data_IF_548893917619
#
_entry.id   IF_548893917619
#
_cell.length_a   1.000
_cell.length_b   1.000
_cell.length_c   1.000
_cell.angle_alpha   90.00
_cell.angle_beta   90.00
_cell.angle_gamma   90.00
#
_symmetry.space_group_name_H-M   'P 1'
#
loop_
_entity.id
_entity.type
_entity.pdbx_description
1 polymer ?
#
# COMPACT_ATOMS: atom_id res chain seq x y z
N UNK A 1 -11.79 -6.05 -36.63
CA UNK A 1 -11.68 -4.42 -35.55
C UNK A 1 -10.39 -4.97 -34.92
N UNK A 2 -9.38 -3.71 -34.57
CA UNK A 2 -7.92 -4.08 -33.61
C UNK A 2 -8.62 -3.93 -32.42
N UNK A 3 -8.29 -5.04 -31.30
CA UNK A 3 -8.23 -4.77 -29.55
C UNK A 3 -7.31 -4.67 -29.14
N UNK A 4 -7.94 -3.80 -28.01
CA UNK A 4 -7.11 -3.17 -27.07
C UNK A 4 -6.01 -3.75 -27.11
N UNK A 5 -5.73 -5.26 -26.28
CA UNK A 5 -4.62 -6.28 -26.44
C UNK A 5 -3.47 -6.04 -27.67
N UNK A 6 -3.67 -5.07 -28.64
CA UNK A 6 -2.94 -4.53 -29.84
C UNK A 6 -2.14 -3.77 -29.93
N UNK A 7 -2.48 -2.80 -28.88
CA UNK A 7 -2.16 -1.74 -28.84
C UNK A 7 -1.60 -0.67 -27.28
N UNK A 8 -2.54 -1.91 -25.95
CA UNK A 8 -1.84 -1.57 -24.93
C UNK A 8 -1.11 -2.53 -24.51
N UNK A 9 0.03 -1.93 -23.68
CA UNK A 9 0.95 -3.38 -23.01
C UNK A 9 1.18 -2.76 -21.40
N UNK A 10 1.38 -3.71 -20.83
CA UNK A 10 1.54 -3.50 -19.27
C UNK A 10 3.01 -3.56 -19.18
N UNK A 11 3.41 -2.67 -18.34
CA UNK A 11 4.85 -2.90 -18.38
C UNK A 11 5.24 -3.65 -17.00
N UNK A 12 5.76 -4.81 -17.12
CA UNK A 12 6.42 -5.80 -16.09
C UNK A 12 7.60 -5.06 -14.95
N UNK A 13 8.29 -4.30 -14.97
CA UNK A 13 9.04 -3.62 -14.75
C UNK A 13 8.73 -3.39 -13.05
N UNK A 14 7.31 -2.62 -12.67
CA UNK A 14 6.70 -2.99 -11.59
C UNK A 14 6.01 -3.67 -11.10
N UNK A 15 5.78 -5.29 -11.83
CA UNK A 15 5.95 -6.09 -10.89
C UNK A 15 6.74 -6.92 -10.25
N UNK A 16 8.02 -6.59 -10.10
CA UNK A 16 9.23 -7.25 -9.46
C UNK A 16 8.96 -7.02 -7.78
N UNK A 17 9.13 -7.78 -7.05
CA UNK A 17 9.70 -8.04 -5.62
C UNK A 17 10.75 -8.19 -5.70
N UNK A 18 11.11 -7.52 -4.25
CA UNK A 18 12.40 -6.82 -4.06
C UNK A 18 12.37 -7.51 -3.13
N UNK A 19 13.60 -8.44 -2.74
CA UNK A 19 14.03 -9.19 -1.37
C UNK A 19 15.46 -8.24 -1.12
N UNK A 20 15.06 -8.13 0.17
CA UNK A 20 16.27 -6.70 0.79
C UNK A 20 17.46 -7.65 1.21
N UNK A 21 17.47 -9.22 1.60
CA UNK A 21 18.65 -9.74 1.89
C UNK A 21 19.54 -10.35 0.32
N UNK A 22 18.70 -10.70 -0.09
CA UNK A 22 19.42 -10.90 -1.71
C UNK A 22 19.65 -10.08 -2.40
N UNK A 23 18.79 -8.85 -2.75
CA UNK A 23 19.24 -7.75 -4.01
C UNK A 23 20.28 -6.71 -3.38
N UNK A 24 20.59 -6.39 -1.80
CA UNK A 24 21.40 -5.03 -1.86
C UNK A 24 22.57 -5.44 -2.36
N UNK A 25 23.36 -6.94 -2.93
CA UNK A 25 24.50 -6.59 -3.86
C UNK A 25 24.49 -6.80 -5.05
N UNK A 26 22.96 -6.81 -5.62
CA UNK A 26 22.73 -6.97 -7.34
C UNK A 26 22.53 -5.74 -8.25
N UNK A 27 22.63 -6.35 -8.90
CA UNK A 27 21.79 -4.98 -10.00
C UNK A 27 20.45 -5.29 -10.76
N UNK A 28 19.41 -4.48 -10.84
CA UNK A 28 19.11 -3.60 -10.38
C UNK A 28 17.73 -3.26 -9.42
N UNK A 29 17.77 -3.78 -8.57
CA UNK A 29 16.19 -3.35 -7.63
C UNK A 29 15.54 -2.12 -8.10
N UNK A 30 16.28 -0.77 -7.69
CA UNK A 30 16.03 0.86 -8.45
C UNK A 30 15.87 1.17 -10.02
N UNK A 31 16.43 0.22 -10.39
CA UNK A 31 16.36 0.70 -11.91
C UNK A 31 14.38 0.80 -12.34
N UNK A 32 13.68 1.88 -12.28
CA UNK A 32 12.35 1.91 -12.77
C UNK A 32 11.95 1.89 -11.48
N UNK A 33 12.53 2.29 -10.22
CA UNK A 33 12.09 2.87 -9.14
C UNK A 33 11.31 4.27 -9.05
N UNK A 34 9.64 4.38 -8.95
CA UNK A 34 9.53 5.96 -8.47
C UNK A 34 9.37 6.23 -6.93
N UNK A 35 10.20 6.84 -6.72
CA UNK A 35 10.16 7.35 -5.28
C UNK A 35 8.93 8.19 -5.34
N UNK A 36 7.64 8.19 -4.57
CA UNK A 36 6.49 8.70 -4.72
C UNK A 36 6.77 9.89 -3.43
N UNK A 37 5.53 10.78 -2.99
CA UNK A 37 5.89 11.87 -2.27
C UNK A 37 5.42 11.42 -0.41
N UNK A 38 4.71 10.48 -0.76
CA UNK A 38 4.54 10.26 0.74
C UNK A 38 5.44 8.98 1.14
N UNK A 39 5.70 8.42 0.46
CA UNK A 39 7.58 7.55 0.81
C UNK A 39 8.76 8.57 1.12
N UNK A 40 8.80 9.74 0.64
CA UNK A 40 9.90 11.00 0.72
C UNK A 40 9.13 11.30 2.04
N UNK A 41 8.48 11.82 2.23
CA UNK A 41 7.83 12.36 2.79
C UNK A 41 7.92 11.57 4.78
N UNK A 42 7.49 10.14 4.29
CA UNK A 42 7.71 9.56 5.36
C UNK A 42 9.39 9.15 5.76
N UNK A 43 10.28 9.10 4.72
CA UNK A 43 11.85 9.21 4.59
C UNK A 43 12.67 10.47 5.47
N UNK A 44 12.16 11.27 5.35
CA UNK A 44 12.33 12.68 5.54
C UNK A 44 11.87 12.81 7.34
N UNK A 45 10.68 12.52 7.48
CA UNK A 45 10.20 12.42 9.08
C UNK A 45 10.85 11.37 9.71
N UNK A 46 11.76 10.15 9.14
CA UNK A 46 12.75 9.33 9.65
C UNK A 46 14.61 10.26 9.95
N UNK A 47 14.36 10.44 9.01
CA UNK A 47 15.78 11.00 8.75
C UNK A 47 15.87 12.22 9.79
N UNK A 48 14.98 13.08 10.30
CA UNK A 48 14.73 14.26 11.23
C UNK A 48 15.06 13.70 12.69
N UNK A 49 14.46 12.54 12.87
CA UNK A 49 14.42 11.41 13.86
C UNK A 49 16.13 11.36 14.68
N UNK A 50 16.89 11.09 13.59
CA UNK A 50 18.19 10.72 13.46
C UNK A 50 18.98 11.77 13.51
N UNK A 51 19.07 12.58 13.10
CA UNK A 51 19.76 13.90 12.83
C UNK A 51 19.49 14.31 14.19
N UNK A 52 18.85 14.79 14.67
CA UNK A 52 18.70 15.32 15.72
C UNK A 52 18.65 14.82 17.20
N UNK A 53 19.34 13.33 16.93
CA UNK A 53 19.86 12.48 17.83
C UNK A 53 18.65 12.07 18.58
N UNK A 54 17.53 12.43 18.23
CA UNK A 54 16.34 11.51 19.16
C UNK A 54 15.96 9.99 18.74
N UNK A 55 15.94 9.45 17.70
CA UNK A 55 15.41 8.48 17.48
C UNK A 55 16.41 7.34 16.65
N UNK A 56 16.57 6.28 16.90
CA UNK A 56 17.49 5.74 15.75
C UNK A 56 16.83 4.37 16.07
N UNK A 57 15.15 4.05 16.08
CA UNK A 57 14.75 2.76 15.85
C UNK A 57 12.93 2.45 15.22
N UNK A 58 13.06 2.40 14.26
CA UNK A 58 12.04 2.86 13.53
C UNK A 58 10.94 1.78 13.03
N UNK A 59 9.80 2.03 13.15
CA UNK A 59 8.76 0.93 12.41
C UNK A 59 8.16 1.19 11.03
N UNK A 60 8.41 0.92 9.77
CA UNK A 60 7.87 1.41 8.72
C UNK A 60 6.73 0.11 8.58
N UNK A 61 5.20 1.04 8.83
CA UNK A 61 3.98 0.83 8.65
C UNK A 61 3.19 0.90 7.81
N UNK A 62 2.86 -0.50 6.48
CA UNK A 62 1.94 -0.31 5.29
C UNK A 62 1.22 -1.36 4.99
N UNK A 63 0.62 -1.36 3.98
CA UNK A 63 0.05 -2.50 3.18
C UNK A 63 1.02 -3.06 2.42
N UNK A 64 0.84 -4.69 2.30
CA UNK A 64 1.78 -5.32 1.20
C UNK A 64 1.57 -4.17 0.00
N UNK A 65 2.97 -4.80 -0.59
CA UNK A 65 2.36 -4.43 -2.37
C UNK A 65 2.65 -2.53 -2.23
N UNK A 66 3.12 -1.86 -0.92
CA UNK A 66 3.79 -0.28 -0.57
C UNK A 66 4.37 -0.23 -0.87
N UNK A 67 5.89 -0.82 -1.38
CA UNK A 67 7.00 -0.57 -1.79
C UNK A 67 7.75 -0.22 -0.81
N UNK A 68 7.48 -0.68 0.50
CA UNK A 68 8.37 -0.75 1.83
C UNK A 68 9.79 -1.55 1.59
N UNK A 69 9.92 -2.34 1.17
CA UNK A 69 11.11 -3.25 0.99
C UNK A 69 11.97 -2.80 -0.42
N UNK A 70 11.40 -2.42 -1.59
CA UNK A 70 12.10 -1.06 -2.54
C UNK A 70 12.57 0.09 -2.25
N UNK A 71 11.98 0.88 -1.13
CA UNK A 71 12.42 1.97 -0.19
C UNK A 71 13.30 1.54 0.89
N UNK A 72 13.39 0.17 1.25
CA UNK A 72 14.45 -0.34 2.56
C UNK A 72 15.43 -0.57 1.47
N UNK A 73 16.06 -1.13 0.46
CA UNK A 73 17.09 -1.11 -0.50
C UNK A 73 17.50 0.55 -1.36
N UNK A 74 16.38 0.85 -1.64
CA UNK A 74 16.85 2.60 -1.57
C UNK A 74 17.66 2.80 -0.71
N UNK A 75 17.07 3.19 0.92
CA UNK A 75 17.87 3.28 2.17
C UNK A 75 19.37 2.65 2.29
N UNK A 76 19.01 1.84 1.82
CA UNK A 76 20.16 0.82 2.28
C UNK A 76 21.42 1.45 1.42
N UNK A 77 21.32 1.16 0.01
CA UNK A 77 22.09 1.76 -0.95
C UNK A 77 22.38 3.04 -0.64
N UNK A 78 21.43 4.02 0.02
CA UNK A 78 21.95 4.95 -0.03
C UNK A 78 22.84 5.27 1.10
N UNK A 79 23.06 4.41 2.36
CA UNK A 79 23.80 3.97 3.26
C UNK A 79 24.56 3.52 3.20
N UNK A 80 25.58 2.67 2.69
CA UNK A 80 26.14 1.67 2.59
C UNK A 80 26.66 1.29 1.00
N UNK A 81 25.71 1.82 0.11
CA UNK A 81 25.58 1.17 -1.27
C UNK A 81 26.97 1.38 -1.45
N UNK A 82 27.86 0.45 -2.81
CA UNK A 82 28.97 1.06 -3.53
C UNK A 82 28.98 2.49 -4.65
N UNK A 83 29.80 2.96 -4.65
CA UNK A 83 29.89 3.94 -5.47
C UNK A 83 28.83 4.25 -6.74
N UNK A 84 28.33 3.35 -7.43
CA UNK A 84 27.59 3.09 -8.96
C UNK A 84 26.29 3.27 -8.21
N UNK A 85 25.80 2.36 -7.47
CA UNK A 85 24.41 2.03 -6.40
C UNK A 85 24.12 3.69 -6.07
N UNK A 86 25.02 3.88 -4.81
CA UNK A 86 24.73 5.05 -4.62
C UNK A 86 24.61 6.34 -5.26
N UNK A 87 25.14 6.23 -6.24
CA UNK A 87 25.03 7.50 -7.10
C UNK A 87 23.57 7.11 -8.28
N UNK A 88 23.35 6.59 -8.36
CA UNK A 88 21.82 5.60 -9.32
C UNK A 88 20.60 5.96 -7.88
N UNK A 89 21.23 5.93 -6.08
CA UNK A 89 19.88 5.78 -5.05
C UNK A 89 19.71 7.43 -5.21
N UNK A 90 20.67 8.62 -5.12
CA UNK A 90 21.11 9.92 -4.90
C UNK A 90 20.39 10.29 -6.54
N UNK A 91 20.06 9.64 -7.39
CA UNK A 91 19.18 10.66 -8.23
C UNK A 91 18.04 10.33 -8.55
N UNK A 92 17.71 8.59 -7.69
CA UNK A 92 16.18 8.79 -7.78
C UNK A 92 15.38 9.57 -6.35
N UNK A 93 16.42 10.01 -5.09
CA UNK A 93 16.13 10.96 -4.30
C UNK A 93 16.09 12.47 -4.51
N UNK A 94 17.05 12.58 -5.63
CA UNK A 94 17.36 14.33 -5.93
C UNK A 94 18.01 14.74 -4.62
N UNK A 95 18.49 15.76 -4.98
CA UNK A 95 19.88 16.55 -4.53
C UNK A 95 19.12 16.79 -2.26
N UNK A 96 18.18 17.12 -2.16
CA UNK A 96 17.61 17.83 -0.80
C UNK A 96 17.66 16.65 0.07
N UNK A 97 17.17 15.57 -0.57
CA UNK A 97 16.67 14.20 0.55
C UNK A 97 18.58 13.68 0.56
N UNK A 98 19.23 14.02 -0.54
CA UNK A 98 20.53 12.93 -0.77
C UNK A 98 21.30 13.55 0.21
N UNK A 99 21.45 15.00 0.87
CA UNK A 99 22.03 16.29 1.44
C UNK A 99 21.04 15.40 3.20
N UNK A 100 19.96 15.23 3.46
CA UNK A 100 19.40 14.73 4.88
C UNK A 100 19.88 13.74 5.05
N UNK A 101 19.91 12.78 4.47
CA UNK A 101 20.71 11.48 4.32
C UNK A 101 22.05 11.56 5.21
N UNK A 102 22.65 12.46 4.24
CA UNK A 102 24.31 12.79 4.67
C UNK A 102 24.51 13.53 5.84
N UNK A 103 23.34 13.92 6.58
CA UNK A 103 23.15 14.68 7.87
C UNK A 103 22.83 13.81 8.67
N UNK A 104 21.95 13.03 8.63
CA UNK A 104 21.80 11.87 8.87
C UNK A 104 22.38 10.84 9.45
N UNK A 105 23.06 10.47 8.86
CA UNK A 105 24.55 9.35 8.55
C UNK A 105 25.68 9.59 8.35
N UNK A 106 26.36 9.77 9.62
CA UNK A 106 27.41 10.07 9.61
C UNK A 106 28.67 9.12 9.34
N UNK A 107 29.33 9.57 8.24
CA UNK A 107 30.78 8.49 7.50
C UNK A 107 29.68 7.38 6.19
N UNK A 108 28.70 8.20 5.94
CA UNK A 108 27.71 7.25 4.67
C UNK A 108 28.48 6.86 3.63
N UNK A 109 28.56 5.23 3.71
CA UNK A 109 28.95 4.59 2.75
C UNK A 109 30.55 4.52 2.58
N UNK A 110 31.20 5.20 3.00
CA UNK A 110 33.11 4.81 3.53
C UNK A 110 33.43 3.76 4.91
N UNK A 111 32.01 3.29 4.98
CA UNK A 111 32.37 2.76 5.76
C UNK A 111 31.26 2.19 6.82
N UNK A 112 29.70 2.24 6.79
CA UNK A 112 28.56 2.13 7.24
C UNK A 112 28.37 0.15 6.37
N UNK A 113 28.23 -0.35 7.56
CA UNK A 113 27.36 -1.55 6.89
C UNK A 113 25.98 -1.86 7.33
N UNK A 114 25.07 -2.82 6.56
CA UNK A 114 23.92 -2.80 6.51
C UNK A 114 23.33 -4.26 6.64
N UNK A 115 23.21 -5.02 7.73
CA UNK A 115 22.45 -5.95 7.87
C UNK A 115 20.94 -6.04 7.57
N UNK A 116 20.67 -7.16 6.53
CA UNK A 116 19.65 -7.03 6.23
C UNK A 116 18.88 -8.72 6.46
N UNK A 117 17.98 -8.60 6.84
CA UNK A 117 16.44 -10.14 7.33
C UNK A 117 15.36 -10.05 6.41
N UNK A 118 14.81 -11.13 6.09
CA UNK A 118 13.69 -11.08 5.32
C UNK A 118 13.03 -12.36 6.57
N UNK A 119 11.60 -11.69 7.35
CA UNK A 119 10.74 -12.64 8.36
C UNK A 119 10.33 -13.72 7.77
N UNK A 120 10.92 -14.61 8.54
CA UNK A 120 10.36 -16.19 8.77
C UNK A 120 9.67 -16.50 10.35
N UNK A 121 9.12 -17.68 10.20
CA UNK A 121 8.50 -18.19 11.83
C UNK A 121 9.18 -18.59 12.46
N UNK A 122 10.37 -18.31 12.65
CA UNK A 122 11.83 -18.48 13.53
C UNK A 122 11.69 -16.89 14.75
N UNK A 123 12.62 -17.39 15.38
CA UNK A 123 13.42 -16.68 16.80
C UNK A 123 14.11 -15.83 15.90
N UNK A 124 13.77 -14.21 16.70
CA UNK A 124 14.58 -13.32 15.98
C UNK A 124 16.10 -13.22 16.40
N UNK A 125 16.28 -13.48 17.39
CA UNK A 125 17.57 -13.78 17.85
C UNK A 125 18.52 -14.54 16.88
N UNK A 126 18.13 -15.74 16.80
CA UNK A 126 18.41 -16.87 16.10
C UNK A 126 18.86 -16.04 14.40
N UNK A 127 17.55 -15.74 13.73
CA UNK A 127 17.88 -15.65 12.63
C UNK A 127 18.57 -13.81 12.43
N UNK A 128 18.99 -13.03 13.46
CA UNK A 128 19.94 -12.24 13.51
C UNK A 128 21.21 -12.61 13.65
N UNK A 129 21.60 -13.74 14.84
CA UNK A 129 22.95 -13.78 14.82
C UNK A 129 23.59 -15.36 13.56
N UNK A 130 22.28 -15.64 12.96
CA UNK A 130 22.47 -16.35 11.45
C UNK A 130 23.32 -15.29 10.49
N UNK A 131 22.42 -14.35 10.11
CA UNK A 131 22.40 -13.02 8.94
C UNK A 131 23.42 -12.84 9.60
N UNK A 132 23.87 -12.20 10.77
CA UNK A 132 25.10 -11.74 11.01
C UNK A 132 26.57 -11.96 10.69
N UNK A 133 26.23 -13.70 11.33
CA UNK A 133 27.50 -14.49 11.54
C UNK A 133 27.81 -14.34 9.68
N UNK A 134 27.07 -15.26 8.82
CA UNK A 134 27.34 -15.08 7.46
C UNK A 134 27.48 -13.49 6.64
N UNK A 135 27.17 -12.53 6.85
CA UNK A 135 27.43 -11.62 6.32
C UNK A 135 28.32 -10.96 7.13
N UNK A 136 28.79 -10.73 8.25
CA UNK A 136 30.50 -10.59 9.01
C UNK A 136 31.37 -11.76 9.08
N UNK A 137 31.13 -12.96 8.45
CA UNK A 137 31.78 -14.10 8.51
C UNK A 137 32.74 -14.16 9.92
N UNK A 138 32.12 -14.20 11.26
CA UNK A 138 32.01 -14.40 11.83
C UNK A 138 32.48 -15.52 12.52
N UNK A 139 33.84 -16.39 13.36
CA UNK A 139 34.53 -17.14 13.49
C UNK A 139 33.35 -18.02 14.28
N UNK A 140 33.89 -19.45 14.26
CA UNK A 140 32.87 -20.09 15.38
C UNK A 140 32.41 -19.94 16.99
N UNK A 141 33.93 -19.38 17.21
CA UNK A 141 33.58 -19.10 18.67
C UNK A 141 33.01 -17.76 18.75
N UNK A 142 33.01 -16.61 17.89
CA UNK A 142 31.58 -15.86 18.35
C UNK A 142 30.07 -16.24 17.89
N UNK A 143 30.10 -17.16 17.10
CA UNK A 143 28.82 -17.15 16.09
C UNK A 143 28.22 -18.16 17.61
N UNK A 144 28.92 -19.23 18.30
CA UNK A 144 28.30 -19.61 19.76
C UNK A 144 28.37 -18.88 20.57
N UNK A 145 29.10 -17.97 21.31
CA UNK A 145 28.53 -16.36 22.38
C UNK A 145 26.88 -15.94 21.89
N UNK A 146 27.14 -15.94 20.17
CA UNK A 146 26.01 -15.08 19.87
C UNK A 146 24.85 -15.51 19.48
N UNK A 147 24.59 -16.98 20.47
CA UNK A 147 23.29 -17.34 20.67
C UNK A 147 22.70 -17.03 21.89
N UNK A 148 23.65 -16.39 22.87
CA UNK A 148 23.15 -15.48 23.93
C UNK A 148 22.81 -14.08 23.57
N UNK A 149 21.96 -13.55 23.94
CA UNK A 149 20.90 -12.29 22.75
C UNK A 149 22.00 -11.09 23.08
N UNK A 150 22.65 -11.07 24.77
CA UNK A 150 23.01 -10.01 25.06
C UNK A 150 24.55 -10.02 24.12
N UNK A 151 25.25 -10.82 24.08
CA UNK A 151 26.34 -11.13 23.43
C UNK A 151 26.43 -10.95 21.73
N UNK A 152 25.20 -11.87 21.12
CA UNK A 152 25.01 -10.76 19.69
C UNK A 152 24.49 -9.51 20.08
N UNK A 153 24.16 -8.73 20.61
CA UNK A 153 23.67 -7.22 20.62
C UNK A 153 25.54 -6.53 20.58
N UNK A 154 26.29 -6.54 21.74
CA UNK A 154 27.10 -6.40 21.98
C UNK A 154 28.33 -6.58 20.48
N UNK A 155 28.07 -7.55 20.05
CA UNK A 155 29.16 -7.88 18.48
C UNK A 155 28.45 -7.06 17.68
N UNK A 156 27.30 -6.80 17.65
CA UNK A 156 26.20 -5.85 16.62
C UNK A 156 26.55 -4.47 16.99
N UNK A 157 27.04 -3.61 18.01
CA UNK A 157 27.34 -2.47 18.62
C UNK A 157 29.01 -2.49 18.32
N UNK A 158 29.90 -2.94 18.51
CA UNK A 158 31.29 -3.60 18.31
C UNK A 158 31.39 -3.28 16.68
N UNK A 159 30.76 -3.70 16.25
CA UNK A 159 30.39 -4.35 14.63
C UNK A 159 30.02 -2.46 14.09
N UNK A 160 29.28 -1.74 14.70
CA UNK A 160 28.83 -0.35 14.29
C UNK A 160 29.90 0.66 15.14
N UNK A 161 30.97 0.55 16.16
CA UNK A 161 32.00 0.86 16.38
C UNK A 161 33.14 1.23 15.96
N UNK A 162 33.43 0.37 15.41
CA UNK A 162 34.79 -0.26 14.50
C UNK A 162 34.25 0.03 13.13
N UNK A 163 33.50 0.69 12.65
CA UNK A 163 32.96 0.98 11.23
C UNK A 163 32.03 2.34 11.63
N UNK A 164 31.73 3.03 9.95
CA UNK A 164 30.96 4.53 10.35
C UNK A 164 29.47 4.16 11.14
N UNK A 165 28.45 3.02 10.86
CA UNK A 165 27.77 2.60 11.49
C UNK A 165 27.28 1.27 10.90
N UNK A 166 26.13 0.57 11.67
CA UNK A 166 25.21 -0.18 11.35
C UNK A 166 24.03 0.10 11.06
N UNK A 167 23.20 -0.18 9.88
CA UNK A 167 21.85 -0.19 9.65
C UNK A 167 21.53 -1.40 9.33
N UNK A 168 20.68 -2.06 10.46
CA UNK A 168 19.86 -3.08 10.35
C UNK A 168 18.45 -2.91 10.08
N UNK A 169 18.22 -3.67 9.03
CA UNK A 169 16.82 -4.00 8.51
C UNK A 169 15.89 -5.38 8.43
N UNK A 170 14.90 -5.17 9.38
CA UNK A 170 14.09 -6.55 9.21
C UNK A 170 12.92 -6.25 8.22
N UNK A 171 12.86 -6.59 7.13
CA UNK A 171 11.49 -7.21 6.19
C UNK A 171 10.76 -8.10 7.18
N UNK A 172 9.63 -7.62 6.60
CA UNK A 172 8.29 -8.72 7.10
C UNK A 172 8.50 -9.09 8.83
N UNK A 173 8.93 -8.13 9.89
CA UNK A 173 9.20 -8.34 10.88
C UNK A 173 7.67 -8.69 11.75
N UNK A 174 6.66 -8.77 11.16
CA UNK A 174 5.30 -9.15 11.66
C UNK A 174 5.33 -10.73 11.64
N UNK A 175 6.10 -11.68 10.76
CA UNK A 175 6.12 -12.79 10.99
C UNK A 175 7.57 -13.23 12.19
N UNK A 176 8.00 -12.61 12.55
CA UNK A 176 8.93 -12.78 14.14
C UNK A 176 8.00 -12.42 15.30
N UNK A 177 7.53 -11.45 15.24
CA UNK A 177 6.51 -11.29 15.69
C UNK A 177 5.15 -12.47 16.30
N UNK A 178 4.36 -12.64 15.07
CA UNK A 178 3.45 -14.01 15.19
C UNK A 178 4.19 -15.07 15.54
N UNK A 179 5.29 -15.36 15.81
CA UNK A 179 6.57 -16.55 16.22
C UNK A 179 6.25 -16.55 17.70
N UNK A 180 6.53 -15.05 17.75
CA UNK A 180 7.32 -14.92 19.59
C UNK A 180 5.57 -14.35 20.29
N UNK A 181 4.30 -14.34 19.34
CA UNK A 181 3.25 -14.72 19.97
C UNK A 181 2.72 -16.15 20.74
N UNK A 182 3.23 -17.43 19.65
CA UNK A 182 2.96 -18.71 20.41
C UNK A 182 4.35 -19.26 21.63
N UNK A 183 5.26 -18.02 21.51
CA UNK A 183 6.72 -18.88 22.11
C UNK A 183 6.73 -18.40 23.68
N UNK A 184 5.99 -17.72 23.82
CA UNK A 184 5.76 -16.99 25.03
C UNK A 184 6.56 -15.58 25.16
N UNK A 185 6.32 -14.45 24.21
CA UNK A 185 7.30 -13.26 24.32
C UNK A 185 8.34 -12.82 24.06
N UNK A 186 9.42 -13.77 23.39
CA UNK A 186 10.73 -13.57 23.04
C UNK A 186 10.37 -11.70 21.84
N UNK A 187 10.07 -10.69 22.57
CA UNK A 187 10.32 -9.54 21.69
C UNK A 187 11.30 -8.55 22.52
N UNK A 188 11.75 -9.30 23.77
CA UNK A 188 12.71 -8.58 24.45
C UNK A 188 14.09 -7.88 23.74
N UNK A 189 14.09 -8.86 23.15
CA UNK A 189 15.28 -8.59 21.66
C UNK A 189 15.00 -7.12 20.56
N UNK A 190 13.91 -7.45 20.47
CA UNK A 190 13.47 -5.76 20.10
C UNK A 190 13.71 -4.55 21.04
N UNK A 191 13.23 -4.38 22.02
CA UNK A 191 13.56 -3.93 23.26
C UNK A 191 15.39 -3.47 23.52
N UNK A 192 15.71 -4.48 24.08
CA UNK A 192 18.00 -4.17 23.76
C UNK A 192 18.09 -3.23 22.50
N UNK A 193 17.79 -3.99 21.35
CA UNK A 193 18.15 -3.51 20.12
C UNK A 193 17.88 -1.93 20.04
N UNK A 194 16.44 -1.10 20.12
CA UNK A 194 16.10 -0.01 20.60
C UNK A 194 17.20 0.81 21.98
N UNK A 195 16.95 0.33 22.88
CA UNK A 195 17.77 0.98 23.98
C UNK A 195 19.58 1.11 23.22
N UNK A 196 19.85 -0.28 22.90
CA UNK A 196 21.74 0.15 22.12
C UNK A 196 21.74 1.16 20.85
N UNK A 197 20.23 1.14 20.41
CA UNK A 197 20.38 2.33 19.12
C UNK A 197 20.91 3.46 19.50
N UNK A 198 19.51 4.04 20.38
CA UNK A 198 19.43 4.91 21.42
C UNK A 198 20.59 5.77 22.28
N UNK A 199 21.69 4.41 22.14
CA UNK A 199 22.81 5.03 23.28
C UNK A 199 24.23 4.92 22.29
N UNK A 200 24.32 4.77 20.69
CA UNK A 200 24.89 4.64 19.81
C UNK A 200 25.74 5.92 19.03
N UNK A 201 25.34 6.72 19.64
CA UNK A 201 25.15 8.39 19.08
C UNK A 201 25.39 7.87 17.85
N UNK A 202 23.58 7.41 16.94
CA UNK A 202 23.80 7.33 15.82
C UNK A 202 24.65 6.68 14.56
N UNK A 203 24.92 5.70 15.48
CA UNK A 203 26.61 4.55 14.93
C UNK A 203 24.95 3.54 14.43
N UNK A 204 23.98 2.84 15.36
CA UNK A 204 23.07 1.95 15.06
C UNK A 204 21.62 2.63 14.88
N UNK A 205 21.36 1.67 13.78
CA UNK A 205 20.11 2.48 13.08
C UNK A 205 19.11 0.93 13.14
N UNK A 206 17.90 0.93 13.59
CA UNK A 206 16.87 -0.17 13.40
C UNK A 206 15.75 -0.05 12.19
N UNK A 207 15.46 -0.46 11.56
CA UNK A 207 14.38 -0.49 10.34
C UNK A 207 13.45 -1.62 10.66
N UNK A 208 12.25 -1.66 11.68
CA UNK A 208 11.42 -3.20 11.42
C UNK A 208 10.20 -2.80 10.38
N UNK A 209 10.05 -3.65 9.45
CA UNK A 209 8.82 -3.37 8.28
C UNK A 209 7.66 -4.16 8.51
N UNK A 210 6.82 -3.92 8.49
CA UNK A 210 5.16 -4.01 9.43
C UNK A 210 4.35 -4.17 7.93
N UNK A 211 2.93 -4.78 7.88
CA UNK A 211 2.24 -4.48 7.11
C UNK A 211 0.93 -4.05 7.93
N UNK A 212 1.01 -4.39 8.94
CA UNK A 212 0.03 -3.65 9.95
C UNK A 212 0.29 -2.97 11.34
N UNK A 213 -0.31 -1.89 12.17
CA UNK A 213 0.70 -1.68 13.57
C UNK A 213 0.88 -2.90 13.94
N UNK A 214 1.96 -2.78 15.11
CA UNK A 214 2.48 -3.42 15.62
C UNK A 214 1.49 -3.69 16.67
N UNK A 215 0.76 -3.68 17.08
CA UNK A 215 -0.51 -3.59 17.95
C UNK A 215 -1.71 -4.70 17.69
N UNK A 216 -1.52 -4.93 16.14
CA UNK A 216 -2.59 -5.76 15.28
C UNK A 216 -2.25 -7.30 15.90
N UNK A 217 -0.52 -7.53 15.96
CA UNK A 217 0.14 -8.75 16.14
C UNK A 217 -0.29 -8.95 17.40
N UNK A 218 -0.25 -8.50 18.50
CA UNK A 218 -0.29 -8.45 20.01
C UNK A 218 -1.88 -9.09 20.26
N UNK A 219 -2.70 -9.21 19.41
CA UNK A 219 -4.29 -9.00 19.38
C UNK A 219 -4.27 -10.21 19.94
N UNK A 220 -3.90 -11.09 19.95
CA UNK A 220 -3.96 -12.90 20.43
C UNK A 220 -3.52 -12.69 21.92
N UNK A 221 -2.60 -11.99 22.30
CA UNK A 221 -1.95 -12.33 23.65
C UNK A 221 -2.62 -11.81 25.07
N UNK A 222 -2.27 -12.52 26.16
CA UNK A 222 -2.71 -11.88 27.49
C UNK A 222 -2.75 -10.36 27.74
N UNK A 223 -3.59 -9.05 28.63
CA UNK A 223 -3.59 -8.54 28.71
C UNK A 223 -1.34 -7.91 29.40
N UNK A 224 -1.44 -8.82 30.44
CA UNK A 224 -0.24 -8.89 30.08
C UNK A 224 0.83 -8.38 29.64
N UNK A 225 0.95 -9.39 28.44
CA UNK A 225 1.63 -9.62 27.04
C UNK A 225 1.69 -8.44 26.07
N UNK A 226 0.31 -7.73 26.05
CA UNK A 226 -0.07 -6.59 25.04
C UNK A 226 0.61 -5.38 25.47
N UNK A 227 0.75 -5.42 26.86
CA UNK A 227 1.22 -4.55 27.58
C UNK A 227 3.07 -4.11 27.84
N UNK A 228 3.39 -5.15 27.88
CA UNK A 228 4.73 -5.72 27.63
C UNK A 228 4.90 -4.94 26.18
N UNK A 229 4.34 -5.23 24.89
CA UNK A 229 4.30 -5.20 24.04
C UNK A 229 4.08 -3.64 23.53
N UNK A 230 3.66 -2.91 24.06
CA UNK A 230 3.34 -1.48 24.09
C UNK A 230 4.31 -0.81 24.58
N UNK A 231 5.16 -1.22 25.30
CA UNK A 231 6.68 -0.81 26.34
C UNK A 231 7.49 -0.97 24.96
N UNK A 232 7.35 -2.25 24.15
CA UNK A 232 8.66 -2.24 23.12
C UNK A 232 8.23 -1.39 21.73
N UNK A 233 6.60 -1.24 21.55
CA UNK A 233 6.24 -0.66 20.45
C UNK A 233 6.94 1.14 20.77
N UNK A 234 6.50 1.61 22.32
CA UNK A 234 6.46 2.71 22.31
C UNK A 234 7.76 3.09 22.18
N UNK A 235 9.02 2.33 22.12
CA UNK A 235 10.62 3.19 21.72
C UNK A 235 10.63 2.64 20.16
N UNK A 236 9.33 2.41 18.96
CA UNK A 236 10.09 2.44 18.31
C UNK A 236 9.66 3.50 17.03
N UNK A 237 9.96 4.62 16.65
CA UNK A 237 8.64 5.43 15.70
C UNK A 237 8.26 5.18 14.63
N UNK A 238 6.69 4.77 14.62
CA UNK A 238 6.06 4.50 13.72
C UNK A 238 6.25 5.55 12.38
N UNK A 239 6.45 4.92 11.17
CA UNK A 239 6.64 6.10 9.94
C UNK A 239 5.74 5.36 8.79
N UNK A 240 4.77 5.80 8.47
CA UNK A 240 3.47 5.40 7.75
C UNK A 240 4.28 4.86 6.19
N UNK A 241 3.88 4.16 5.95
CA UNK A 241 4.30 4.15 4.68
C UNK A 241 2.77 3.53 3.63
N UNK A 242 2.15 4.71 3.56
CA UNK A 242 0.55 4.29 3.00
C UNK A 242 0.88 5.53 1.84
N UNK A 243 0.84 4.77 0.68
CA UNK A 243 1.11 5.84 -0.55
C UNK A 243 -1.12 6.44 -0.57
N UNK A 244 -1.11 7.31 -1.09
CA UNK A 244 -2.09 8.03 -1.27
C UNK A 244 -2.82 7.49 -2.95
N UNK A 245 -4.31 7.26 -3.08
CA UNK A 245 -4.73 6.59 -4.29
C UNK A 245 -4.57 7.65 -5.23
N UNK A 246 -3.73 8.73 -5.59
CA UNK A 246 -3.28 9.55 -6.54
C UNK A 246 -2.00 9.20 -7.21
N UNK A 247 -1.39 8.87 -5.91
CA UNK A 247 0.02 8.26 -6.34
C UNK A 247 -0.24 6.77 -6.55
N UNK A 248 -0.69 6.12 -6.33
CA UNK A 248 -0.99 4.68 -6.86
C UNK A 248 -1.62 4.78 -8.87
N UNK A 249 -2.71 5.67 -8.97
CA UNK A 249 -3.01 6.28 -9.95
C UNK A 249 -1.73 6.69 -11.07
N UNK A 250 -0.76 7.22 -10.26
CA UNK A 250 0.24 7.76 -10.94
C UNK A 250 1.54 6.63 -11.24
N UNK A 251 1.65 5.17 -10.90
CA UNK A 251 2.08 4.63 -11.08
C UNK A 251 1.38 3.60 -11.74
N UNK A 252 -0.03 3.46 -11.92
CA UNK A 252 -0.50 2.68 -12.97
C UNK A 252 -0.41 3.20 -14.22
N UNK A 253 -0.68 4.53 -14.67
CA UNK A 253 -0.47 5.42 -15.80
C UNK A 253 0.96 5.24 -16.23
N UNK A 254 2.05 5.08 -15.81
CA UNK A 254 3.46 4.77 -16.02
C UNK A 254 3.68 3.16 -16.78
N UNK A 255 2.51 2.34 -15.92
CA UNK A 255 2.45 1.05 -16.21
C UNK A 255 1.44 0.57 -17.13
N UNK A 256 0.91 1.46 -17.46
CA UNK A 256 -0.04 1.49 -18.64
C UNK A 256 0.47 1.87 -20.33
N UNK A 257 1.16 1.32 -20.78
CA UNK A 257 1.54 1.86 -22.57
C UNK A 257 0.63 1.89 -23.10
N UNK A 258 0.25 3.18 -23.43
CA UNK A 258 -0.84 3.34 -24.65
C UNK A 258 -0.52 4.17 -25.46
N UNK A 259 -0.14 3.99 -26.80
CA UNK A 259 -0.01 5.36 -27.41
C UNK A 259 -1.09 5.57 -28.43
N UNK A 260 -2.18 5.45 -27.68
CA UNK A 260 -3.04 5.89 -28.56
C UNK A 260 -4.75 6.54 -27.43
N UNK A 261 -4.42 7.21 -26.17
CA UNK A 261 -5.50 7.67 -25.85
C UNK A 261 -6.33 8.54 -26.53
N UNK A 262 -7.78 7.97 -26.30
CA UNK A 262 -8.76 8.59 -26.95
C UNK A 262 -9.28 10.25 -26.39
N UNK A 263 -9.36 11.17 -27.35
CA UNK A 263 -10.06 12.93 -26.44
C UNK A 263 -11.02 12.63 -25.77
N UNK A 264 -11.94 11.72 -25.33
CA UNK A 264 -12.48 11.14 -24.19
C UNK A 264 -11.83 10.78 -22.76
N UNK A 265 -10.62 10.28 -23.17
CA UNK A 265 -10.10 10.30 -21.59
C UNK A 265 -9.67 11.30 -20.42
N UNK A 266 -9.01 12.41 -21.78
CA UNK A 266 -8.44 13.93 -20.66
C UNK A 266 -9.89 14.54 -20.31
N UNK A 267 -10.91 14.07 -21.39
CA UNK A 267 -12.47 15.00 -20.78
C UNK A 267 -13.00 14.06 -19.47
N UNK A 268 -12.86 12.57 -18.82
CA UNK A 268 -14.04 12.18 -17.98
C UNK A 268 -12.58 11.86 -17.06
N UNK A 269 -10.98 11.78 -17.17
CA UNK A 269 -10.09 12.22 -16.39
C UNK A 269 -10.35 13.90 -15.26
N UNK A 270 -10.81 14.61 -15.94
CA UNK A 270 -10.64 16.16 -15.81
C UNK A 270 -12.14 16.13 -14.98
N UNK A 271 -13.42 15.89 -15.20
CA UNK A 271 -14.48 15.96 -14.95
C UNK A 271 -14.06 15.34 -13.31
N UNK A 272 -13.34 13.75 -13.61
CA UNK A 272 -13.17 13.16 -12.01
C UNK A 272 -12.49 13.65 -11.01
N UNK A 273 -11.25 14.61 -11.54
CA UNK A 273 -10.62 15.00 -10.50
C UNK A 273 -11.12 16.49 -10.14
N UNK A 274 -12.18 16.72 -10.71
CA UNK A 274 -12.74 18.41 -10.61
C UNK A 274 -13.87 17.81 -9.30
N UNK A 275 -14.71 16.45 -9.61
CA UNK A 275 -15.40 16.03 -8.55
C UNK A 275 -14.87 15.74 -7.69
N UNK A 276 -13.79 15.17 -7.40
CA UNK A 276 -12.93 14.97 -6.44
C UNK A 276 -12.35 15.97 -5.12
N UNK A 277 -11.76 17.12 -6.49
CA UNK A 277 -11.85 18.55 -5.59
C UNK A 277 -12.70 19.41 -4.45
N UNK A 278 -13.85 19.08 -4.58
CA UNK A 278 -15.26 19.32 -3.84
C UNK A 278 -15.24 18.23 -2.60
N UNK A 279 -14.38 16.78 -2.11
CA UNK A 279 -14.06 16.18 -1.17
C UNK A 279 -12.77 16.20 -0.74
N UNK A 280 -11.32 16.78 -1.15
CA UNK A 280 -10.73 17.12 -0.65
C UNK A 280 -9.46 17.52 -1.39
N UNK A 281 -8.30 18.41 -1.07
CA UNK A 281 -7.43 19.11 -1.87
C UNK A 281 -6.71 18.76 -2.55
N UNK A 282 -7.03 18.63 -3.56
CA UNK A 282 -5.88 17.68 -5.23
C UNK A 282 -5.66 18.97 -5.92
N UNK A 283 -4.62 18.90 -6.63
CA UNK A 283 -4.20 19.29 -8.39
C UNK A 283 -4.94 18.61 -9.33
N UNK A 284 -5.92 19.55 -9.63
CA UNK A 284 -6.70 19.21 -10.86
C UNK A 284 -6.48 18.91 -12.12
N UNK A 285 -5.29 19.76 -12.04
CA UNK A 285 -4.73 19.53 -13.94
C UNK A 285 -3.62 18.73 -13.56
N UNK A 286 -2.61 18.05 -12.39
CA UNK A 286 -1.84 17.35 -12.30
C UNK A 286 -2.90 15.79 -12.28
N UNK A 287 -3.43 15.66 -11.47
CA UNK A 287 -4.13 14.40 -11.40
C UNK A 287 -5.11 14.47 -12.90
N UNK A 288 -5.43 15.49 -13.48
CA UNK A 288 -6.24 15.10 -14.82
C UNK A 288 -5.15 14.64 -15.83
N UNK A 289 -3.64 14.74 -15.42
CA UNK A 289 -2.80 14.79 -16.96
C UNK A 289 -2.49 12.85 -16.04
N UNK A 290 -2.55 12.68 -15.22
CA UNK A 290 -1.88 11.09 -14.54
C UNK A 290 -3.57 10.05 -14.63
N UNK A 291 -4.50 11.08 -14.73
CA UNK A 291 -5.95 9.69 -15.12
C UNK A 291 -5.77 9.76 -16.47
N UNK A 292 -5.74 11.05 -17.19
CA UNK A 292 -5.90 10.59 -18.49
C UNK A 292 -4.86 9.48 -19.31
N UNK A 293 -3.44 9.68 -18.03
CA UNK A 293 -2.68 8.07 -19.11
C UNK A 293 -3.19 6.74 -18.49
N UNK A 294 -4.39 6.62 -17.90
CA UNK A 294 -4.62 5.22 -16.81
C UNK A 294 -5.39 4.47 -18.39
N UNK A 295 -5.70 5.40 -19.52
CA UNK A 295 -6.25 4.90 -20.46
C UNK A 295 -5.84 3.29 -20.98
N UNK A 296 -6.90 2.05 -20.83
CA UNK A 296 -7.96 2.39 -20.74
C UNK A 296 -9.14 2.29 -19.69
N UNK A 297 -8.05 1.73 -18.42
CA UNK A 297 -8.80 1.98 -17.09
C UNK A 297 -9.11 3.39 -16.93
N UNK A 298 -10.44 3.09 -16.19
CA UNK A 298 -11.41 3.92 -16.09
C UNK A 298 -10.86 5.16 -14.85
N UNK A 299 -10.87 6.58 -15.29
CA UNK A 299 -10.49 7.06 -13.72
C UNK A 299 -10.63 6.71 -12.56
N UNK A 300 -12.24 6.41 -12.15
CA UNK A 300 -12.63 6.32 -10.88
C UNK A 300 -12.26 4.67 -10.76
N UNK A 301 -11.82 3.78 -11.65
CA UNK A 301 -11.55 2.60 -11.41
C UNK A 301 -9.90 2.74 -10.52
N UNK A 302 -9.07 3.10 -11.46
CA UNK A 302 -7.64 3.93 -11.18
C UNK A 302 -7.28 3.94 -9.86
N UNK A 303 -8.82 5.08 -9.24
CA UNK A 303 -8.09 5.60 -7.87
C UNK A 303 -8.75 4.28 -6.81
N UNK A 304 -10.13 3.67 -7.27
CA UNK A 304 -9.93 2.49 -6.50
C UNK A 304 -8.77 1.13 -6.25
N UNK A 305 -8.30 1.26 -7.16
CA UNK A 305 -7.31 0.13 -6.73
C UNK A 305 -6.50 -0.05 -5.55
N UNK A 306 -5.78 1.52 -5.73
CA UNK A 306 -4.93 1.53 -4.65
C UNK A 306 -5.08 1.52 -3.35
N UNK A 307 -7.33 1.58 -2.64
CA UNK A 307 -7.41 0.65 -1.66
C UNK A 307 -8.24 -0.25 -1.73
N UNK A 308 -8.30 -0.85 -2.53
CA UNK A 308 -8.87 -2.36 -3.10
C UNK A 308 -7.14 -3.17 -2.70
N UNK A 309 -6.27 -2.94 -3.10
CA UNK A 309 -5.63 -3.55 -3.13
C UNK A 309 -4.81 -3.83 -1.71
N UNK A 310 -4.95 -2.86 -0.28
CA UNK A 310 -4.64 -2.87 1.08
C UNK A 310 -5.68 -3.79 1.57
N UNK A 311 -6.58 -4.18 1.30
CA UNK A 311 -7.95 -5.12 1.77
C UNK A 311 -7.14 -6.46 2.44
N UNK A 312 -7.65 -6.78 3.50
CA UNK A 312 -6.95 -8.19 3.40
C UNK A 312 -7.46 -8.99 2.70
N UNK A 313 -7.96 -9.46 2.21
CA UNK A 313 -8.69 -10.53 1.62
C UNK A 313 -7.84 -10.36 0.11
N UNK A 314 -7.30 -9.19 -0.32
CA UNK A 314 -6.40 -9.20 -1.49
C UNK A 314 -4.83 -9.24 -1.25
N UNK A 315 -4.60 -9.56 0.09
CA UNK A 315 -2.96 -9.75 0.67
C UNK A 315 -2.53 -10.82 0.47
N UNK A 316 -2.84 -11.94 -0.35
CA UNK A 316 -2.14 -12.90 -0.97
C UNK A 316 -1.71 -12.61 -2.34
N UNK A 317 -1.06 -11.83 -2.18
CA UNK A 317 0.04 -11.01 -3.15
C UNK A 317 -0.18 -10.60 -4.55
N UNK A 318 -0.78 -10.06 -4.61
CA UNK A 318 -2.32 -9.43 -5.64
C UNK A 318 -1.60 -7.65 -5.45
N UNK A 319 -0.53 -6.89 -5.58
CA UNK A 319 -0.34 -5.60 -5.66
C UNK A 319 -1.48 -5.33 -7.10
N UNK A 320 -1.40 -3.96 -7.01
CA UNK A 320 -2.38 -3.14 -8.57
C UNK A 320 -1.34 -3.80 -9.22
N UNK A 321 -0.23 -4.08 -10.01
CA UNK A 321 0.26 -4.27 -11.40
C UNK A 321 -0.05 -6.31 -11.09
N UNK A 322 -0.23 -6.76 -9.97
CA UNK A 322 -1.12 -7.89 -9.60
C UNK A 322 -2.13 -8.64 -11.05
N UNK A 323 -3.23 -7.26 -10.13
CA UNK A 323 -4.15 -7.17 -10.85
C UNK A 323 -4.02 -6.45 -12.30
N UNK A 324 -3.37 -5.93 -12.69
CA UNK A 324 -2.99 -5.09 -14.29
C UNK A 324 -2.14 -5.98 -14.88
N UNK A 325 -1.45 -7.34 -14.53
CA UNK A 325 -0.91 -8.26 -14.89
C UNK A 325 -1.68 -9.38 -14.89
N UNK A 326 -2.97 -9.90 -14.33
CA UNK A 326 -2.78 -11.00 -13.64
C UNK A 326 -4.04 -11.48 -15.60
N UNK A 327 -3.71 -12.80 -15.70
CA UNK A 327 -4.80 -13.18 -16.99
C UNK A 327 -6.09 -14.36 -16.32
N UNK A 328 -6.48 -13.00 -14.99
CA UNK A 328 -7.92 -13.77 -14.37
C UNK A 328 -9.32 -13.70 -15.10
N UNK A 329 -10.62 -14.11 -14.57
CA UNK A 329 -11.77 -13.66 -15.15
C UNK A 329 -12.27 -12.26 -15.02
N UNK A 330 -12.59 -11.60 -15.38
CA UNK A 330 -12.97 -10.40 -15.89
C UNK A 330 -11.69 -9.39 -15.13
N UNK A 331 -10.68 -9.62 -15.08
CA UNK A 331 -9.21 -9.45 -15.20
C UNK A 331 -8.82 -7.74 -16.13
N UNK A 332 -8.37 -7.33 -15.97
CA UNK A 332 -7.80 -5.78 -17.08
C UNK A 332 -7.36 -6.66 -18.35
N UNK A 333 -6.48 -7.95 -17.96
CA UNK A 333 -5.85 -8.39 -19.32
C UNK A 333 -6.87 -8.78 -20.14
N UNK A 334 -7.82 -9.78 -19.14
CA UNK A 334 -9.03 -10.43 -20.15
C UNK A 334 -10.30 -9.36 -21.23
N UNK A 335 -10.05 -8.13 -20.06
CA UNK A 335 -10.44 -6.40 -21.04
C UNK A 335 -9.93 -6.34 -22.32
N UNK A 336 -8.75 -6.51 -22.07
CA UNK A 336 -7.72 -5.94 -23.56
C UNK A 336 -7.67 -7.19 -24.32
N UNK A 337 -7.87 -8.25 -24.36
CA UNK A 337 -7.98 -9.10 -25.25
C UNK A 337 -9.78 -9.06 -26.01
N UNK A 338 -10.69 -9.13 -24.96
CA UNK A 338 -12.14 -9.15 -25.24
C UNK A 338 -12.36 -8.01 -26.10
N UNK A 339 -11.91 -6.63 -25.88
CA UNK A 339 -12.28 -5.20 -25.90
C UNK A 339 -12.02 -4.90 -27.82
N UNK A 340 -12.77 -4.47 -28.67
CA UNK A 340 -12.23 -3.42 -29.58
C UNK A 340 -11.48 -2.24 -29.11
N UNK A 341 -11.06 -1.59 -29.76
CA UNK A 341 -10.34 0.29 -30.01
C UNK A 341 -11.34 1.00 -30.35
N UNK A 342 -12.36 1.45 -29.44
CA UNK A 342 -13.64 2.03 -30.07
C UNK A 342 -14.11 3.47 -28.94
N UNK A 343 -14.47 4.27 -29.02
CA UNK A 343 -14.67 5.19 -28.16
C UNK A 343 -15.43 5.19 -26.64
N UNK A 344 -15.45 3.68 -26.47
CA UNK A 344 -16.39 3.53 -25.12
C UNK A 344 -15.38 2.52 -24.43
N UNK A 345 -13.94 1.89 -24.62
CA UNK A 345 -13.15 0.64 -24.84
C UNK A 345 -12.59 0.54 -23.09
N UNK A 346 -13.20 1.22 -22.28
CA UNK A 346 -13.45 1.77 -20.35
C UNK A 346 -13.26 0.12 -20.03
N UNK A 347 -12.05 0.18 -18.72
CA UNK A 347 -12.34 -0.82 -17.74
C UNK A 347 -12.91 -0.34 -16.74
N UNK A 348 -14.19 -0.10 -16.55
CA UNK A 348 -15.23 0.60 -15.79
C UNK A 348 -15.74 0.07 -13.95
N UNK A 349 -15.82 1.12 -13.34
CA UNK A 349 -16.03 0.19 -11.75
C UNK A 349 -16.95 -1.24 -11.57
N UNK A 350 -17.67 -0.88 -13.06
CA UNK A 350 -18.64 -2.55 -13.13
C UNK A 350 -17.85 -3.58 -13.21
N UNK A 351 -16.94 -3.52 -14.26
CA UNK A 351 -16.04 -4.27 -14.31
C UNK A 351 -15.20 -4.62 -13.57
N UNK A 352 -14.94 -3.61 -12.30
CA UNK A 352 -14.24 -3.85 -11.32
C UNK A 352 -14.81 -4.74 -10.33
N UNK A 353 -15.96 -4.40 -10.04
CA UNK A 353 -16.93 -4.91 -9.75
C UNK A 353 -17.03 -6.65 -9.44
N UNK A 354 -17.00 -7.11 -11.30
CA UNK A 354 -17.72 -8.48 -11.57
C UNK A 354 -16.31 -9.24 -11.31
N UNK A 355 -14.88 -8.62 -11.75
CA UNK A 355 -13.82 -8.64 -10.82
C UNK A 355 -13.31 -9.19 -9.36
N UNK A 356 -13.93 -8.63 -8.37
CA UNK A 356 -13.26 -8.27 -7.48
C UNK A 356 -14.66 -10.12 -6.93
N UNK A 357 -15.79 -10.20 -7.45
CA UNK A 357 -16.91 -10.89 -7.21
C UNK A 357 -16.27 -12.19 -7.30
N UNK A 358 -15.85 -12.47 -8.57
CA UNK A 358 -15.30 -13.75 -9.32
C UNK A 358 -14.05 -14.64 -8.60
N UNK A 359 -12.98 -13.21 -7.92
CA UNK A 359 -11.87 -13.83 -7.95
C UNK A 359 -11.90 -13.54 -6.28
N UNK A 360 -12.81 -12.71 -5.64
CA UNK A 360 -12.26 -12.82 -4.32
C UNK A 360 -14.12 -12.84 -3.67
N UNK A 361 -14.90 -12.97 -4.07
CA UNK A 361 -16.18 -12.83 -3.44
C UNK A 361 -16.13 -13.91 -2.33
N UNK A 362 -15.67 -15.17 -2.20
CA UNK A 362 -15.98 -15.69 -1.07
C UNK A 362 -15.26 -15.28 0.44
N UNK A 363 -13.96 -14.61 -0.08
CA UNK A 363 -12.90 -14.50 1.15
C UNK A 363 -13.60 -12.74 1.59
N UNK A 364 -13.95 -12.23 0.50
CA UNK A 364 -14.22 -11.03 0.92
C UNK A 364 -16.09 -10.94 1.95
N UNK A 365 -16.54 -12.24 1.83
CA UNK A 365 -17.54 -12.65 2.77
C UNK A 365 -17.46 -13.23 3.78
N UNK A 366 -15.90 -13.14 4.50
CA UNK A 366 -15.44 -14.18 5.73
C UNK A 366 -14.48 -12.61 6.40
N UNK A 367 -14.94 -12.45 7.10
CA UNK A 367 -14.15 -10.97 8.23
C UNK A 367 -15.12 -9.86 8.58
N UNK A 368 -14.20 -9.09 9.44
CA UNK A 368 -14.92 -7.95 9.54
C UNK A 368 -15.84 -7.03 8.63
N UNK A 369 -15.70 -6.86 7.18
CA UNK A 369 -16.41 -6.67 6.45
C UNK A 369 -17.41 -7.50 5.62
N UNK A 370 -17.25 -8.66 6.19
CA UNK A 370 -18.19 -9.54 5.41
C UNK A 370 -19.75 -8.92 5.10
N UNK A 371 -20.18 -7.88 6.73
CA UNK A 371 -21.91 -7.60 6.17
C UNK A 371 -21.75 -6.48 4.87
N UNK A 372 -21.37 -5.86 5.42
CA UNK A 372 -20.76 -4.75 4.18
C UNK A 372 -20.65 -5.04 2.59
N UNK A 373 -20.15 -6.29 2.37
CA UNK A 373 -19.97 -7.44 1.00
C UNK A 373 -21.37 -7.98 1.12
N UNK A 374 -22.03 -8.89 1.66
CA UNK A 374 -22.79 -8.91 1.19
C UNK A 374 -24.07 -8.24 1.03
N UNK A 375 -23.88 -7.07 1.67
CA UNK A 375 -25.32 -5.96 1.18
C UNK A 375 -24.89 -5.56 -0.26
N UNK A 376 -23.56 -5.04 -0.46
CA UNK A 376 -23.38 -4.99 -1.71
C UNK A 376 -23.72 -6.12 -2.96
N UNK A 377 -23.61 -6.92 -2.61
CA UNK A 377 -23.74 -7.97 -3.49
C UNK A 377 -25.54 -8.33 -3.69
N UNK A 378 -26.05 -8.05 -2.21
CA UNK A 378 -28.10 -8.13 -2.45
C UNK A 378 -28.26 -6.94 -3.52
N UNK A 379 -28.10 -5.97 -2.95
CA UNK A 379 -27.79 -4.61 -3.78
C UNK A 379 -27.72 -4.54 -5.12
N UNK A 380 -26.79 -5.14 -5.51
CA UNK A 380 -26.36 -5.32 -6.91
C UNK A 380 -27.32 -6.87 -8.10
N UNK A 381 -27.44 -7.58 -7.29
CA UNK A 381 -28.55 -8.64 -7.32
C UNK A 381 -29.94 -7.94 -7.59
N UNK A 382 -30.62 -7.32 -6.93
CA UNK A 382 -31.78 -6.10 -6.94
C UNK A 382 -31.90 -5.42 -8.12
N UNK A 383 -30.85 -4.78 -7.86
CA UNK A 383 -30.65 -3.62 -9.05
C UNK A 383 -30.66 -4.68 -10.44
N UNK A 384 -30.03 -5.50 -10.71
CA UNK A 384 -29.84 -6.22 -12.00
C UNK A 384 -31.30 -6.80 -12.54
N UNK A 385 -32.66 -6.23 -11.72
CA UNK A 385 -33.87 -6.53 -12.22
C UNK A 385 -34.80 -5.51 -12.62
N UNK A 386 -33.98 -4.44 -12.78
CA UNK A 386 -34.33 -3.17 -13.35
C UNK A 386 -33.27 -2.74 -14.57
N UNK A 387 -33.31 -3.31 -15.31
CA UNK A 387 -32.08 -3.36 -16.73
C UNK A 387 -30.51 -2.75 -16.10
N UNK A 388 -29.81 -2.61 -17.24
CA UNK A 388 -28.34 -2.87 -17.31
C UNK A 388 -27.87 -1.57 -17.06
N UNK A 389 -28.61 -0.44 -17.47
CA UNK A 389 -27.80 0.94 -16.93
C UNK A 389 -28.19 1.30 -14.78
N UNK A 390 -28.93 0.48 -14.64
CA UNK A 390 -29.27 0.88 -13.14
C UNK A 390 -27.83 -0.33 -12.60
N UNK A 391 -28.31 -1.30 -13.08
CA UNK A 391 -27.46 -2.59 -12.65
C UNK A 391 -25.86 -1.97 -12.68
N UNK A 392 -25.25 -1.70 -13.65
CA UNK A 392 -23.83 -0.60 -13.89
C UNK A 392 -23.79 0.43 -13.03
N UNK A 393 -24.89 0.89 -12.59
CA UNK A 393 -24.36 1.75 -11.55
C UNK A 393 -24.81 1.64 -10.11
N UNK A 394 -24.96 0.64 -10.23
CA UNK A 394 -25.03 -0.06 -8.50
C UNK A 394 -23.96 -0.99 -8.49
N UNK A 395 -23.47 -1.55 -9.37
CA UNK A 395 -22.11 -1.88 -9.39
C UNK A 395 -20.64 -1.54 -9.14
N UNK A 396 -21.33 -0.53 -9.87
CA UNK A 396 -19.83 1.41 -9.10
C UNK A 396 -20.31 1.88 -7.98
N UNK A 397 -22.00 2.08 -7.16
CA UNK A 397 -22.14 2.53 -5.98
C UNK A 397 -21.76 1.31 -5.06
N UNK A 398 -21.55 0.30 -5.42
CA UNK A 398 -20.72 -0.64 -4.37
C UNK A 398 -19.46 -1.03 -4.45
N UNK A 399 -18.65 -0.63 -5.40
CA UNK A 399 -17.24 -1.02 -5.64
C UNK A 399 -16.95 0.70 -4.69
N UNK A 400 -17.41 1.79 -4.87
CA UNK A 400 -17.33 2.92 -4.64
C UNK A 400 -17.46 2.91 -2.83
N UNK A 401 -18.64 2.55 -2.51
CA UNK A 401 -18.87 2.19 -1.14
C UNK A 401 -18.16 1.23 -0.26
N UNK A 402 -17.43 0.67 -0.68
CA UNK A 402 -16.56 -0.44 0.06
C UNK A 402 -14.80 0.15 0.06
N UNK A 403 -14.52 0.85 -1.31
CA UNK A 403 -13.45 0.97 -1.50
C UNK A 403 -13.10 2.37 -1.74
N UNK A 404 -13.82 3.51 -1.06
CA UNK A 404 -13.62 5.12 -1.42
C UNK A 404 -12.57 5.50 -0.65
N UNK A 405 -12.44 4.63 0.95
CA UNK A 405 -11.32 5.66 1.25
C UNK A 405 -10.19 5.92 1.13
N UNK A 406 -9.95 7.61 1.37
CA UNK A 406 -8.72 7.84 1.00
C UNK A 406 -8.13 8.35 -0.93
N UNK A 407 -9.25 7.92 -1.62
CA UNK A 407 -9.13 8.63 -2.77
C UNK A 407 -10.14 9.97 -2.82
N UNK A 408 -10.87 10.10 -2.65
CA UNK A 408 -11.66 11.29 -2.64
C UNK A 408 -13.28 11.28 -3.30
N UNK A 409 -13.69 9.73 -3.91
CA UNK A 409 -14.79 9.09 -4.64
C UNK A 409 -15.30 9.51 -3.13
N UNK A 410 -16.82 9.30 -3.67
CA UNK A 410 -17.93 8.96 -3.67
C UNK A 410 -19.44 8.56 -3.58
N UNK A 411 -20.37 7.65 -3.60
CA UNK A 411 -21.30 7.52 -4.17
C UNK A 411 -22.34 8.94 -4.22
N UNK A 412 -22.47 9.16 -5.44
CA UNK A 412 -22.85 10.52 -5.53
C UNK A 412 -23.04 10.89 -7.20
N UNK A 413 -23.66 11.78 -7.44
CA UNK A 413 -24.37 12.02 -8.79
C UNK A 413 -23.27 12.33 -9.73
N UNK A 414 -22.64 13.27 -9.36
CA UNK A 414 -21.38 13.52 -10.28
C UNK A 414 -20.45 12.59 -10.25
N UNK A 415 -20.22 11.58 -9.33
CA UNK A 415 -19.18 10.00 -9.77
C UNK A 415 -19.96 9.72 -10.36
N UNK A 416 -21.03 8.98 -9.99
CA UNK A 416 -21.73 7.64 -10.61
C UNK A 416 -22.38 8.53 -11.87
N UNK A 417 -22.17 9.63 -12.26
CA UNK A 417 -22.73 9.93 -13.91
C UNK A 417 -21.26 9.79 -14.55
N UNK A 418 -20.17 9.50 -13.86
CA UNK A 418 -18.61 9.02 -14.81
C UNK A 418 -18.72 8.19 -15.13
N UNK A 419 -19.62 6.73 -14.01
CA UNK A 419 -18.94 5.74 -14.23
C UNK A 419 -20.16 5.29 -15.68
N UNK A 420 -20.98 5.77 -16.52
CA UNK A 420 -21.77 5.52 -17.64
C UNK A 420 -21.43 6.35 -18.38
N UNK A 421 -20.45 6.42 -19.09
CA UNK A 421 -19.90 7.90 -20.39
C UNK A 421 -20.41 7.65 -21.46
N UNK A 422 -20.98 6.46 -21.64
CA UNK A 422 -22.24 6.34 -22.95
C UNK A 422 -23.67 6.69 -22.95
N UNK A 423 -23.87 6.38 -21.41
CA UNK A 423 -25.61 7.09 -21.14
C UNK A 423 -25.91 8.16 -21.05
N UNK A 424 -27.20 9.38 -21.26
CA UNK A 424 -27.25 10.72 -21.66
C UNK A 424 -26.98 10.76 -20.24
N UNK A 425 -26.99 12.22 -19.74
CA UNK A 425 -27.40 12.62 -18.14
C UNK A 425 -28.39 12.48 -17.70
N UNK A 426 -29.77 12.92 -18.32
CA UNK A 426 -31.09 12.26 -17.81
C UNK A 426 -30.87 10.63 -17.71
N UNK A 427 -30.55 9.62 -18.59
CA UNK A 427 -31.11 8.16 -17.94
C UNK A 427 -30.38 7.99 -17.25
N UNK A 428 -28.71 8.35 -16.80
CA UNK A 428 -28.40 8.09 -15.48
C UNK A 428 -29.43 8.96 -14.35
N UNK A 429 -29.64 10.09 -14.48
CA UNK A 429 -30.48 10.29 -13.24
C UNK A 429 -31.95 9.65 -12.70
N UNK A 430 -32.41 9.15 -13.76
CA UNK A 430 -33.49 8.10 -13.80
C UNK A 430 -33.28 7.03 -13.59
N UNK A 431 -31.53 6.27 -13.95
CA UNK A 431 -31.51 5.12 -13.17
C UNK A 431 -31.12 5.30 -11.57
N UNK A 432 -30.25 6.63 -11.02
CA UNK A 432 -30.51 6.36 -10.04
C UNK A 432 -31.15 6.81 -8.70
N UNK A 433 -32.04 7.74 -9.58
CA UNK A 433 -33.81 7.55 -9.30
C UNK A 433 -34.20 6.41 -8.91
N UNK A 434 -34.27 5.37 -9.99
CA UNK A 434 -34.83 3.77 -10.04
C UNK A 434 -34.13 2.90 -8.56
N UNK A 435 -32.84 3.36 -8.29
CA UNK A 435 -32.08 2.89 -7.35
C UNK A 435 -31.98 3.73 -5.87
N UNK A 436 -32.84 4.23 -5.69
CA UNK A 436 -33.34 5.19 -4.56
C UNK A 436 -34.43 4.71 -4.23
N UNK A 437 -35.92 4.53 -5.54
CA UNK A 437 -36.97 4.29 -5.37
C UNK A 437 -37.31 2.76 -4.68
N UNK A 438 -36.31 2.15 -5.34
CA UNK A 438 -36.16 0.71 -4.82
C UNK A 438 -35.63 0.02 -4.00
N UNK A 439 -35.23 0.97 -3.00
CA UNK A 439 -34.62 0.96 -1.43
C UNK A 439 -33.08 0.21 -1.92
N UNK A 440 -32.17 0.37 -2.55
CA UNK A 440 -31.16 -0.16 -3.27
C UNK A 440 -30.28 1.06 -2.45
N UNK A 441 -30.30 2.48 -3.18
CA UNK A 441 -29.54 3.41 -2.64
C UNK A 441 -30.47 3.84 -1.86
N UNK A 442 -29.61 4.88 -0.33
CA UNK A 442 -30.41 5.76 0.38
C UNK A 442 -29.64 7.18 0.24
N UNK A 443 -30.02 8.31 0.28
CA UNK A 443 -29.84 9.58 -0.01
C UNK A 443 -29.12 9.61 1.40
N UNK A 444 -27.77 10.79 1.36
CA UNK A 444 -27.10 10.86 3.04
C UNK A 444 -27.15 12.97 2.55
N UNK A 445 -27.78 13.49 2.78
CA UNK A 445 -28.04 14.97 2.89
C UNK A 445 -27.06 15.29 3.23
N UNK A 446 -26.40 15.09 4.66
CA UNK A 446 -25.38 15.20 5.17
C UNK A 446 -24.03 15.39 4.38
N UNK A 447 -23.84 14.32 3.90
CA UNK A 447 -22.78 13.85 3.05
C UNK A 447 -22.85 14.32 1.31
N UNK A 448 -23.98 14.97 0.79
CA UNK A 448 -24.28 15.18 -0.34
C UNK A 448 -24.06 13.97 -1.44
N UNK A 449 -24.25 12.59 -1.15
CA UNK A 449 -24.32 11.45 -1.86
C UNK A 449 -25.36 10.33 -1.11
N UNK A 450 -24.77 9.45 -1.68
CA UNK A 450 -25.49 8.13 -1.65
C UNK A 450 -25.16 6.91 -0.73
N UNK A 451 -25.80 5.97 0.09
CA UNK A 451 -24.86 4.75 0.73
C UNK A 451 -26.26 3.44 0.35
N UNK A 452 -25.50 2.44 0.10
CA UNK A 452 -26.40 1.40 0.02
C UNK A 452 -27.05 1.07 0.95
N UNK A 453 -28.62 0.70 0.72
CA UNK A 453 -29.60 0.60 1.46
C UNK A 453 -29.53 -1.19 2.16
N UNK A 454 -29.34 -0.97 3.91
CA UNK A 454 -28.88 -1.67 4.57
C UNK A 454 -30.30 -2.46 5.14
N UNK A 455 -31.68 -2.37 4.62
CA UNK A 455 -32.71 -3.02 4.91
C UNK A 455 -32.82 -3.22 6.39
N UNK A 456 -32.62 -2.03 7.19
CA UNK A 456 -33.10 -2.57 9.02
C UNK A 456 -34.21 -1.12 8.75
N UNK A 457 -35.37 -1.59 8.83
CA UNK A 457 -36.92 -0.71 9.23
C UNK A 457 -36.16 0.18 10.56
N UNK A 458 -34.95 0.57 10.95
CA UNK A 458 -34.61 1.18 11.87
C UNK A 458 -34.55 2.47 11.98
N UNK A 459 -35.58 3.35 11.60
CA UNK A 459 -35.20 5.47 11.68
C UNK A 459 -34.78 5.51 12.43
N UNK A 460 -33.46 5.72 12.29
CA UNK A 460 -32.51 6.55 14.00
C UNK A 460 -33.10 7.86 13.94
N UNK A 461 -33.10 8.32 13.18
CA UNK A 461 -33.89 9.74 12.94
C UNK A 461 -35.13 9.96 14.08
N UNK A 462 -35.86 8.89 13.77
CA UNK A 462 -37.37 9.06 14.47
C UNK A 462 -37.20 8.67 15.79
N UNK A 463 -36.11 7.39 16.29
CA UNK A 463 -35.71 7.41 17.33
C UNK A 463 -34.93 8.31 18.32
N UNK A 464 -34.26 9.30 17.59
CA UNK A 464 -33.91 10.19 18.32
C UNK A 464 -34.77 11.58 18.74
N UNK A 465 -35.86 11.72 17.70
CA UNK A 465 -36.84 12.66 18.30
C UNK A 465 -37.75 11.99 19.26
N UNK A 466 -37.95 11.04 19.91
CA UNK A 466 -38.55 10.32 20.82
C UNK A 466 -37.69 10.48 22.11
N UNK A 467 -36.39 11.14 22.66
CA UNK A 467 -35.36 11.10 23.70
C UNK A 467 -35.51 12.06 24.59
#
# INVERSE_FOLDING_TARGET
>A
MTKLAEIVKVERRFALSARIDTDLNGTPPLTGYVLQASVRKSLVAMLAGIADGSQFAFTWTGPYGGGKSCAALLVANLVAGNKKQRALAEGIVGPDLAEQFSSAFPGRGRSWDVLALTGRRTSLAGALADAAAEQFEWPQATQDAARDERALIDELEARARQKGGLLIVIDELGKFLEHATNSAGDVHILQDLAERAARSNGRLVIVGILHQSFEQYANRLSRTGRNEWAKVQGRYQNVPFVAQADEVAALIARAIGSDHAPASAKAIAGLTAEAISHRRPVDVAGLTEILTQTWPLHPVSALLLGPVSRQRVAQNERSVFGFLSSSEPNGFQAHLARTDVDGNAWYGPDQLWDYLVANFGSALSVGPESNRMTLAMEAVEKAALYGPLVAKLAKAAAVVELFRNGSGLAVADDILSLCAPEAKKAEVSAAIDELVNRAILIRQPRLGGYALFAGSDFDLDEAISKV
#
